data_IF_257249984850
#
_entry.id   IF_257249984850
#
_cell.length_a   1.000
_cell.length_b   1.000
_cell.length_c   1.000
_cell.angle_alpha   90.00
_cell.angle_beta   90.00
_cell.angle_gamma   90.00
#
_symmetry.space_group_name_H-M   'P 1'
#
loop_
_entity.id
_entity.type
_entity.pdbx_description
1 polymer ?
#
# COMPACT_ATOMS: atom_id res chain seq x y z
N UNK A 1 20.16 -3.44 -22.61
CA UNK A 1 18.12 -3.44 -21.82
C UNK A 1 18.30 -2.62 -21.73
N UNK A 2 18.01 -1.18 -21.48
CA UNK A 2 17.08 -0.05 -21.07
C UNK A 2 16.28 -0.79 -19.71
N UNK A 3 16.83 -0.36 -18.40
CA UNK A 3 15.98 -0.16 -17.50
C UNK A 3 14.95 0.28 -16.92
N UNK A 4 13.32 0.08 -18.07
CA UNK A 4 12.97 1.58 -17.94
C UNK A 4 11.68 1.51 -16.36
N UNK A 5 11.45 2.11 -15.74
CA UNK A 5 10.52 2.20 -14.12
C UNK A 5 9.32 1.80 -14.95
N UNK A 6 8.40 1.11 -14.42
CA UNK A 6 7.02 0.71 -14.90
C UNK A 6 6.09 1.46 -13.94
N UNK A 7 5.73 2.38 -14.36
CA UNK A 7 4.33 3.18 -12.99
C UNK A 7 2.84 2.60 -14.02
N UNK A 8 2.08 2.14 -12.53
CA UNK A 8 0.59 2.00 -13.00
C UNK A 8 -0.20 3.01 -12.38
N UNK A 9 -0.78 3.58 -12.39
CA UNK A 9 -1.83 4.82 -11.75
C UNK A 9 -2.62 4.37 -10.67
N UNK A 10 -2.25 4.58 -9.49
CA UNK A 10 -3.17 4.14 -8.11
C UNK A 10 -4.59 4.74 -8.37
N UNK A 11 -4.43 6.20 -8.43
CA UNK A 11 -5.75 6.67 -8.32
C UNK A 11 -7.24 6.51 -8.64
N UNK A 12 -7.21 6.40 -9.91
CA UNK A 12 -8.34 5.68 -10.73
C UNK A 12 -8.67 4.27 -10.67
N UNK A 13 -8.03 3.55 -10.03
CA UNK A 13 -7.99 2.23 -9.59
C UNK A 13 -8.70 2.44 -8.01
N UNK A 14 -8.17 3.31 -7.15
CA UNK A 14 -9.03 3.18 -5.93
C UNK A 14 -10.04 3.74 -5.96
N UNK A 15 -10.42 5.19 -6.72
CA UNK A 15 -11.30 5.72 -7.40
C UNK A 15 -12.67 4.60 -7.86
N UNK A 16 -12.39 3.63 -8.57
CA UNK A 16 -13.15 2.76 -9.31
C UNK A 16 -13.60 1.63 -8.35
N UNK A 17 -12.27 1.33 -6.81
CA UNK A 17 -12.79 0.54 -5.60
C UNK A 17 -13.94 1.16 -4.85
N UNK A 18 -13.57 2.43 -4.64
CA UNK A 18 -14.44 3.86 -3.80
C UNK A 18 -15.96 3.57 -4.35
N UNK A 19 -16.15 3.53 -5.67
CA UNK A 19 -17.47 3.90 -6.16
C UNK A 19 -18.32 2.21 -5.99
N UNK A 20 -17.63 1.24 -5.88
CA UNK A 20 -18.55 0.18 -5.36
C UNK A 20 -18.96 0.41 -3.74
N UNK A 21 -20.40 0.05 -3.90
CA UNK A 21 -21.22 0.35 -2.80
C UNK A 21 -21.09 -0.90 -1.08
N UNK A 22 -20.57 -2.02 -2.13
CA UNK A 22 -20.44 -3.09 -1.01
C UNK A 22 -18.95 -2.80 -0.38
N UNK A 23 -17.97 -2.41 -1.22
CA UNK A 23 -16.55 -2.40 -1.10
C UNK A 23 -17.07 -0.98 -0.38
N UNK A 24 -17.93 0.34 -0.23
CA UNK A 24 -17.41 0.98 0.65
C UNK A 24 -17.75 1.10 2.02
N UNK A 25 -18.83 -0.26 2.27
CA UNK A 25 -19.11 -0.66 3.56
C UNK A 25 -18.23 -1.29 4.52
N UNK A 26 -16.75 -1.99 3.51
CA UNK A 26 -15.94 -2.58 3.94
C UNK A 26 -14.64 -1.60 3.95
N UNK A 27 -14.95 -0.46 3.18
CA UNK A 27 -13.58 0.75 3.87
C UNK A 27 -13.77 1.31 4.78
N UNK A 28 -15.33 1.55 5.91
CA UNK A 28 -15.47 2.26 6.86
C UNK A 28 -15.11 1.04 8.26
N UNK A 29 -14.91 -0.16 7.70
CA UNK A 29 -15.10 -1.05 8.68
C UNK A 29 -14.30 -0.81 9.81
N UNK A 30 -12.78 -0.32 9.64
CA UNK A 30 -12.01 0.21 10.26
C UNK A 30 -11.82 1.23 11.55
N UNK A 31 -13.33 1.82 11.38
CA UNK A 31 -13.80 2.90 12.03
C UNK A 31 -15.15 2.79 13.13
N UNK A 32 -15.83 1.74 12.03
CA UNK A 32 -17.35 1.23 12.50
C UNK A 32 -17.35 -0.41 13.03
N UNK A 33 -16.29 -0.82 13.09
CA UNK A 33 -16.37 -2.36 14.13
C UNK A 33 -15.22 -2.81 14.45
N UNK A 34 -14.30 -2.25 13.78
CA UNK A 34 -12.79 -2.40 14.64
C UNK A 34 -13.10 -2.24 16.26
N UNK A 35 -12.71 -3.24 16.61
CA UNK A 35 -12.65 -3.49 18.43
C UNK A 35 -11.02 -3.18 18.51
N UNK A 36 -10.99 -1.90 19.48
CA UNK A 36 -9.86 -1.65 20.06
C UNK A 36 -9.79 -2.65 21.08
N UNK A 37 -9.00 -3.44 21.27
CA UNK A 37 -8.48 -4.33 22.58
C UNK A 37 -6.93 -3.63 22.84
N UNK A 38 -6.71 -3.64 24.28
CA UNK A 38 -5.65 -3.38 24.68
C UNK A 38 -4.50 -4.92 24.42
N UNK A 39 -3.19 -4.38 23.99
CA UNK A 39 -2.09 -5.48 23.83
C UNK A 39 -2.75 -6.20 22.64
N UNK A 40 -3.79 -6.57 21.76
CA UNK A 40 -4.09 -7.04 20.76
C UNK A 40 -3.95 -6.89 19.33
N UNK A 41 -2.90 -7.07 18.60
CA UNK A 41 -2.56 -6.53 17.32
C UNK A 41 -3.26 -7.31 16.56
N UNK A 42 -4.73 -7.33 15.83
CA UNK A 42 -5.91 -7.54 15.01
C UNK A 42 -5.62 -7.24 13.36
N UNK A 43 -5.21 -6.17 13.48
CA UNK A 43 -5.11 -5.72 12.47
C UNK A 43 -4.18 -4.61 11.89
N UNK A 44 -3.36 -4.06 11.04
CA UNK A 44 -2.14 -3.55 11.20
C UNK A 44 -2.21 -2.31 11.72
N UNK A 45 -3.80 -1.40 11.46
CA UNK A 45 -4.09 -0.43 12.30
C UNK A 45 -3.96 -0.19 13.75
N UNK A 46 -4.13 -1.04 14.43
CA UNK A 46 -3.85 -1.58 15.56
C UNK A 46 -2.58 -0.91 15.86
N UNK A 47 -1.56 -1.23 14.96
CA UNK A 47 -0.20 -0.43 15.61
C UNK A 47 -0.10 0.87 16.13
N UNK A 48 1.05 0.91 16.78
CA UNK A 48 1.81 2.17 17.66
C UNK A 48 1.45 3.07 16.79
N UNK A 49 1.78 2.47 15.42
CA UNK A 49 2.34 3.77 14.61
C UNK A 49 1.36 4.29 13.84
N UNK A 50 -0.09 3.17 13.70
CA UNK A 50 -1.15 3.97 13.42
C UNK A 50 -2.04 4.89 14.29
N UNK A 51 -2.21 4.72 15.14
CA UNK A 51 -2.44 4.96 16.56
C UNK A 51 -1.68 6.52 16.59
N UNK A 52 -0.47 6.47 16.94
CA UNK A 52 0.04 7.94 16.84
C UNK A 52 -0.50 8.74 15.62
N UNK A 53 -0.34 8.59 14.32
CA UNK A 53 -0.19 9.27 13.37
C UNK A 53 -2.19 9.56 13.64
N UNK A 54 -3.09 8.71 14.05
CA UNK A 54 -4.24 9.18 13.90
C UNK A 54 -4.56 10.26 15.39
N UNK A 55 -3.47 10.69 16.07
CA UNK A 55 -3.19 11.54 17.05
C UNK A 55 -2.81 12.37 16.23
N UNK A 56 -1.91 12.55 15.95
CA UNK A 56 -1.49 13.90 14.85
C UNK A 56 -2.15 14.28 13.73
N UNK A 57 -3.08 13.64 13.29
CA UNK A 57 -3.36 14.05 12.10
C UNK A 57 -4.90 13.83 12.55
N UNK A 58 -6.03 14.47 13.31
CA UNK A 58 -7.02 14.43 13.76
C UNK A 58 -7.77 14.26 12.66
N UNK A 59 -7.79 15.18 12.04
CA UNK A 59 -8.81 15.87 10.35
C UNK A 59 -8.33 14.54 9.37
N UNK A 60 -7.69 13.90 9.89
CA UNK A 60 -7.13 12.90 8.48
C UNK A 60 -8.20 11.74 9.37
N UNK A 61 -7.79 11.08 10.93
CA UNK A 61 -8.63 10.61 11.31
C UNK A 61 -9.89 10.75 11.68
N UNK A 62 -10.75 11.53 11.35
CA UNK A 62 -12.34 12.15 11.10
C UNK A 62 -12.84 11.17 9.76
N UNK A 63 -12.51 11.83 8.78
CA UNK A 63 -12.57 11.01 7.25
C UNK A 63 -12.72 9.57 7.63
N UNK A 64 -13.90 8.97 7.55
CA UNK A 64 -14.23 7.75 7.39
C UNK A 64 -13.52 6.98 5.79
N UNK A 65 -13.30 8.29 4.53
CA UNK A 65 -13.27 7.78 3.37
C UNK A 65 -11.67 7.99 3.57
N UNK A 66 -11.01 8.26 4.19
CA UNK A 66 -9.31 8.52 4.49
C UNK A 66 -8.95 7.18 3.91
N UNK A 67 -8.03 6.62 3.18
CA UNK A 67 -7.48 5.97 2.46
C UNK A 67 -6.40 5.89 3.62
N UNK A 68 -6.42 4.19 4.31
CA UNK A 68 -5.08 3.74 4.90
C UNK A 68 -4.33 2.12 3.42
N UNK A 69 -3.14 2.86 3.29
CA UNK A 69 -2.58 1.88 2.90
C UNK A 69 -1.16 1.51 3.25
N UNK A 70 -0.48 0.36 3.15
CA UNK A 70 0.65 -0.40 3.67
C UNK A 70 1.14 -0.16 2.18
N UNK A 71 2.67 -0.18 2.36
CA UNK A 71 3.70 0.01 1.39
C UNK A 71 4.10 -1.17 1.78
N UNK A 72 4.36 -2.37 0.52
CA UNK A 72 5.75 -3.36 0.33
C UNK A 72 6.36 -3.31 -0.29
N UNK A 73 7.75 -3.46 -0.41
CA UNK A 73 8.97 -3.74 -1.25
C UNK A 73 9.68 -5.06 -1.02
N UNK A 74 9.67 -5.91 -2.29
CA UNK A 74 10.09 -6.92 -2.14
C UNK A 74 11.00 -7.17 -3.58
N UNK A 75 12.46 -7.54 -3.34
CA UNK A 75 12.96 -8.01 -4.48
C UNK A 75 13.09 -9.58 -4.97
N UNK A 76 12.41 -9.85 -6.25
CA UNK A 76 11.86 -10.68 -6.65
C UNK A 76 13.36 -11.12 -7.90
N UNK A 77 14.13 -11.70 -8.10
CA UNK A 77 14.58 -12.33 -9.33
C UNK A 77 14.62 -13.16 -10.35
N UNK A 78 13.78 -13.21 -11.22
CA UNK A 78 12.98 -13.94 -12.16
C UNK A 78 13.91 -15.07 -12.68
N UNK A 79 15.23 -14.78 -12.86
CA UNK A 79 15.92 -15.91 -13.21
C UNK A 79 16.95 -17.06 -11.73
N UNK A 80 16.45 -17.00 -10.41
CA UNK A 80 16.74 -17.25 -9.63
C UNK A 80 18.11 -17.57 -9.69
N UNK A 81 18.19 -18.45 -10.36
CA UNK A 81 20.23 -19.25 -9.95
C UNK A 81 20.92 -18.98 -10.67
N UNK A 82 20.24 -18.93 -12.21
CA UNK A 82 21.19 -18.77 -13.36
C UNK A 82 21.91 -17.15 -13.86
N UNK A 83 21.22 -16.38 -12.67
CA UNK A 83 21.92 -14.85 -13.21
C UNK A 83 21.19 -13.98 -11.54
N UNK A 84 22.40 -13.57 -11.14
CA UNK A 84 21.96 -12.37 -10.01
C UNK A 84 22.72 -11.32 -10.59
N UNK A 85 22.23 -11.16 -12.40
CA UNK A 85 22.56 -9.90 -12.92
C UNK A 85 20.89 -9.25 -13.01
N UNK A 86 19.91 -9.50 -12.61
CA UNK A 86 18.94 -8.93 -13.21
C UNK A 86 17.67 -9.37 -11.80
N UNK A 87 17.16 -8.05 -10.88
CA UNK A 87 16.10 -8.19 -10.14
C UNK A 87 14.48 -7.09 -10.47
N UNK A 88 14.03 -7.44 -9.84
CA UNK A 88 12.84 -6.64 -10.29
C UNK A 88 11.87 -6.47 -8.75
N UNK A 89 12.00 -5.27 -8.44
CA UNK A 89 11.55 -4.50 -6.93
C UNK A 89 9.96 -4.32 -7.22
N UNK A 90 9.08 -4.88 -7.07
CA UNK A 90 7.42 -4.46 -7.08
C UNK A 90 7.36 -3.76 -6.24
N UNK A 91 7.11 -2.41 -6.30
CA UNK A 91 5.66 -1.63 -5.26
C UNK A 91 4.81 -1.97 -5.19
N UNK A 92 4.33 -2.55 -3.94
CA UNK A 92 2.80 -3.64 -3.69
C UNK A 92 2.34 -1.92 -2.99
N UNK A 93 1.12 -1.85 -3.00
CA UNK A 93 0.44 -1.43 -1.61
C UNK A 93 -0.87 -2.35 -1.58
N UNK A 94 -1.04 -2.15 -0.08
CA UNK A 94 -2.61 -2.88 0.80
C UNK A 94 -3.28 -2.02 1.39
N UNK A 95 -4.36 -2.41 0.84
CA UNK A 95 -5.59 -1.53 1.57
C UNK A 95 -6.43 -1.98 3.03
N UNK A 96 -5.60 -1.12 3.65
CA UNK A 96 -5.81 -1.28 5.20
C UNK A 96 -7.00 -1.04 5.66
N UNK A 97 -7.75 -0.22 5.26
CA UNK A 97 -9.05 0.23 5.26
C UNK A 97 -10.28 -1.26 5.38
N UNK A 98 -9.75 -2.48 4.75
CA UNK A 98 -10.75 -3.57 4.91
C UNK A 98 -10.24 -4.38 5.74
N UNK A 99 -11.51 -5.21 5.93
CA UNK A 99 -11.61 -5.99 7.58
C UNK A 99 -9.86 -7.31 7.04
N UNK A 100 -9.36 -7.41 7.95
CA UNK A 100 -8.34 -8.88 7.81
C UNK A 100 -8.54 -9.74 7.02
N UNK A 101 -9.36 -10.32 6.51
CA UNK A 101 -10.04 -11.56 5.98
C UNK A 101 -10.09 -10.97 4.63
N UNK A 102 -10.27 -9.67 4.47
CA UNK A 102 -10.21 -9.27 2.93
C UNK A 102 -8.79 -8.64 2.16
N UNK A 103 -8.16 -7.54 3.10
CA UNK A 103 -7.36 -6.98 3.01
C UNK A 103 -6.00 -7.83 2.47
N UNK A 104 -6.05 -8.84 2.90
CA UNK A 104 -4.81 -10.26 2.73
C UNK A 104 -5.19 -10.75 1.28
N UNK A 105 -6.40 -10.54 0.91
CA UNK A 105 -6.69 -11.02 -0.67
C UNK A 105 -5.98 -10.22 -1.56
N UNK A 106 -5.05 -11.28 -2.67
CA UNK A 106 -4.17 -11.08 -3.74
C UNK A 106 -5.11 -9.28 -4.62
N UNK A 107 -6.49 -9.66 -4.45
CA UNK A 107 -7.48 -8.74 -5.15
C UNK A 107 -7.47 -7.54 -5.00
N UNK A 108 -6.82 -7.42 -3.76
CA UNK A 108 -7.05 -6.29 -3.09
C UNK A 108 -5.25 -5.29 -2.96
N UNK A 109 -4.56 -6.45 -3.21
CA UNK A 109 -3.15 -5.34 -3.68
C UNK A 109 -3.15 -4.74 -5.36
N UNK A 110 -2.47 -3.53 -5.25
CA UNK A 110 -2.35 -2.72 -6.24
C UNK A 110 -0.64 -2.46 -6.32
N UNK A 111 -0.22 -2.65 -7.67
CA UNK A 111 0.81 -2.36 -8.40
C UNK A 111 1.34 -1.26 -8.35
N UNK A 112 2.04 -0.37 -8.17
CA UNK A 112 1.87 0.59 -8.44
C UNK A 112 3.16 1.38 -9.29
N UNK A 113 4.47 0.15 -8.85
CA UNK A 113 5.58 0.77 -9.26
C UNK A 113 6.32 -0.98 -10.17
N UNK A 114 6.88 -0.97 -10.67
CA UNK A 114 7.77 -2.49 -11.30
C UNK A 114 9.44 -1.45 -11.28
N UNK A 115 10.30 -1.51 -10.23
CA UNK A 115 11.51 -1.13 -10.86
C UNK A 115 12.60 -2.22 -11.25
N UNK A 116 12.83 -2.30 -12.34
CA UNK A 116 14.09 -3.16 -12.42
C UNK A 116 15.56 -2.49 -12.38
N UNK A 117 15.98 -3.22 -11.17
CA UNK A 117 17.11 -3.21 -10.47
C UNK A 117 17.95 -4.48 -10.76
N UNK A 118 19.24 -4.14 -11.08
CA UNK A 118 20.77 -5.76 -10.64
C UNK A 118 20.61 -5.66 -9.07
N UNK A 119 20.71 -4.41 -8.74
CA UNK A 119 20.80 -4.18 -7.07
C UNK A 119 19.22 -3.87 -6.38
N UNK A 120 19.65 -4.01 -5.01
CA UNK A 120 18.99 -3.37 -3.96
C UNK A 120 18.64 -1.85 -3.86
N UNK A 121 17.14 -1.21 -4.37
CA UNK A 121 17.11 0.13 -4.55
C UNK A 121 17.87 1.04 -3.34
N UNK A 122 18.52 0.22 -2.26
CA UNK A 122 18.87 0.75 -1.38
C UNK A 122 18.55 2.08 -0.77
N UNK A 123 19.61 3.62 -1.09
CA UNK A 123 19.28 4.45 -1.22
C UNK A 123 18.83 5.37 -2.14
N UNK A 124 18.41 4.98 -3.21
CA UNK A 124 18.06 5.32 -4.24
C UNK A 124 16.63 5.08 -3.76
N UNK A 125 16.18 4.80 -3.03
CA UNK A 125 14.42 4.40 -3.21
C UNK A 125 13.29 5.61 -3.11
N UNK A 126 14.18 6.51 -2.68
CA UNK A 126 13.53 7.71 -3.14
C UNK A 126 13.34 8.36 -3.96
N UNK A 127 14.08 8.33 -4.81
CA UNK A 127 13.56 8.62 -6.19
C UNK A 127 12.62 7.52 -6.96
N UNK A 128 12.84 6.67 -6.80
CA UNK A 128 12.02 5.58 -7.58
C UNK A 128 10.24 5.69 -6.93
N UNK A 129 10.31 6.02 -5.38
CA UNK A 129 9.13 6.16 -4.99
C UNK A 129 8.34 7.72 -5.31
N UNK A 130 9.55 8.11 -5.63
CA UNK A 130 8.12 9.88 -6.17
C UNK A 130 7.45 10.24 -6.86
N UNK A 131 6.85 9.27 -7.92
CA UNK A 131 5.94 8.96 -8.87
C UNK A 131 4.80 8.92 -7.78
N UNK A 132 5.24 7.70 -7.03
CA UNK A 132 3.38 7.17 -6.44
C UNK A 132 3.11 8.76 -4.96
N UNK A 133 4.32 8.70 -4.54
CA UNK A 133 4.43 9.73 -3.78
C UNK A 133 3.29 11.60 -4.49
N UNK A 134 3.72 11.88 -5.67
CA UNK A 134 3.24 12.44 -6.70
C UNK A 134 1.86 12.28 -6.52
N UNK A 135 1.35 11.20 -6.80
CA UNK A 135 0.09 10.57 -7.03
C UNK A 135 -0.34 10.61 -6.05
N UNK A 136 -0.41 10.05 -4.66
CA UNK A 136 -0.80 10.06 -3.19
C UNK A 136 -0.99 11.26 -2.80
N UNK A 137 -0.67 12.12 -3.18
CA UNK A 137 -0.78 13.74 -2.52
C UNK A 137 -1.69 14.43 -3.60
N UNK A 138 -2.32 14.07 -5.00
CA UNK A 138 -2.83 14.61 -5.55
C UNK A 138 -4.17 14.05 -5.01
N UNK A 139 -4.38 13.39 -3.95
CA UNK A 139 -5.67 12.71 -3.20
C UNK A 139 -6.45 13.42 -2.29
#
# INVERSE_FOLDING_TARGET
MHMVLCHFPLVPRLQHLLLSQERYVYMRWHKDKCVETEDVLRHPIDAKGWKHFGFEFPDFASDLLNVRLGLALDGFNLFCHMSTSYSMWPVVLILYNLPPLKSIKESNFFMSLLIPNPRTPGREIDVYLRPLIEELTEL
#
